data_IF_108621406295
#
_entry.id   IF_108621406295
#
_cell.length_a   1.000
_cell.length_b   1.000
_cell.length_c   1.000
_cell.angle_alpha   90.00
_cell.angle_beta   90.00
_cell.angle_gamma   90.00
#
_symmetry.space_group_name_H-M   'P 1'
#
loop_
_entity.id
_entity.type
_entity.pdbx_description
1 polymer ?
#
# COMPACT_ATOMS: atom_id res chain seq x y z
N UNK A 1 -18.23 -22.40 -3.10
CA UNK A 1 -18.07 -21.02 -2.82
C UNK A 1 -18.76 -21.20 -1.43
N UNK A 2 -18.38 -21.24 -0.39
CA UNK A 2 -19.15 -21.65 0.78
C UNK A 2 -18.35 -21.35 2.34
N UNK A 3 -17.05 -20.89 2.11
CA UNK A 3 -16.70 -20.76 3.82
C UNK A 3 -16.01 -19.50 4.22
N UNK A 4 -16.74 -18.34 4.26
CA UNK A 4 -15.88 -16.74 4.24
C UNK A 4 -15.95 -16.76 5.70
N UNK A 5 -16.96 -17.31 6.60
CA UNK A 5 -16.96 -17.18 8.23
C UNK A 5 -15.72 -17.46 9.04
N UNK A 6 -15.61 -19.26 8.09
CA UNK A 6 -14.66 -20.38 8.96
C UNK A 6 -12.77 -19.62 8.35
N UNK A 7 -12.84 -19.04 7.38
CA UNK A 7 -11.47 -18.46 7.09
C UNK A 7 -11.57 -17.11 7.84
N UNK A 8 -12.61 -16.46 8.23
CA UNK A 8 -12.43 -15.12 8.83
C UNK A 8 -11.92 -15.32 10.19
N UNK A 9 -12.33 -16.50 10.80
CA UNK A 9 -12.32 -16.68 12.26
C UNK A 9 -11.00 -17.06 12.04
N UNK A 10 -10.37 -18.55 11.51
CA UNK A 10 -8.90 -19.00 11.30
C UNK A 10 -8.09 -17.66 11.33
N UNK A 11 -8.03 -16.51 10.82
CA UNK A 11 -7.27 -15.59 9.99
C UNK A 11 -7.31 -14.84 11.77
N UNK A 12 -8.58 -14.49 12.05
CA UNK A 12 -8.07 -13.81 13.21
C UNK A 12 -7.58 -14.54 14.43
N UNK A 13 -7.62 -15.97 14.53
CA UNK A 13 -7.16 -16.24 15.51
C UNK A 13 -5.35 -16.72 15.45
N UNK A 14 -5.03 -16.80 14.16
CA UNK A 14 -3.58 -16.52 13.42
C UNK A 14 -3.33 -15.10 13.54
N UNK A 15 -3.80 -14.19 12.99
CA UNK A 15 -3.24 -12.93 13.66
C UNK A 15 -3.09 -12.16 15.37
N UNK A 16 -4.37 -12.92 15.55
CA UNK A 16 -3.99 -13.13 17.82
C UNK A 16 -2.92 -13.14 18.30
N UNK A 17 -2.86 -15.28 17.75
CA UNK A 17 -1.75 -15.83 18.14
C UNK A 17 -0.39 -14.85 17.42
N UNK A 18 -0.33 -14.71 16.37
CA UNK A 18 0.98 -14.15 15.89
C UNK A 18 1.00 -12.80 16.98
N UNK A 19 0.46 -12.06 17.34
CA UNK A 19 0.30 -10.91 17.97
C UNK A 19 0.72 -10.74 18.99
N UNK A 20 0.19 -11.99 19.88
CA UNK A 20 0.51 -12.55 21.24
C UNK A 20 1.88 -12.87 21.03
N UNK A 21 2.29 -14.08 20.57
CA UNK A 21 3.42 -14.55 20.08
C UNK A 21 4.66 -13.73 20.09
N UNK A 22 4.37 -12.04 19.60
CA UNK A 22 5.71 -10.78 19.05
C UNK A 22 5.45 -10.36 20.05
N UNK A 23 4.69 -10.09 21.01
CA UNK A 23 4.33 -9.29 22.58
C UNK A 23 5.37 -10.04 23.35
N UNK A 24 5.42 -11.32 23.75
CA UNK A 24 5.76 -11.95 24.79
C UNK A 24 6.93 -12.64 24.00
N UNK A 25 7.64 -11.77 23.01
CA UNK A 25 9.25 -12.38 22.85
C UNK A 25 10.12 -11.24 23.06
N UNK A 26 10.71 -11.70 24.42
CA UNK A 26 11.86 -10.84 25.06
C UNK A 26 13.16 -10.35 24.13
N UNK A 27 13.18 -10.97 23.08
CA UNK A 27 14.27 -10.93 22.55
C UNK A 27 14.01 -10.23 20.99
N UNK A 28 14.78 -9.14 20.98
CA UNK A 28 14.08 -7.97 19.54
C UNK A 28 14.40 -8.57 18.54
N UNK A 29 15.75 -9.30 18.53
CA UNK A 29 15.85 -10.33 17.21
C UNK A 29 15.23 -11.30 16.78
N UNK A 30 14.66 -11.84 18.02
CA UNK A 30 13.71 -13.09 17.75
C UNK A 30 12.08 -12.66 17.42
N UNK A 31 12.17 -11.36 17.93
CA UNK A 31 10.73 -10.79 17.51
C UNK A 31 11.04 -10.45 15.95
N UNK A 32 12.25 -9.24 15.80
CA UNK A 32 12.19 -9.07 14.45
C UNK A 32 12.22 -10.42 13.31
N UNK A 33 12.66 -11.59 13.44
CA UNK A 33 12.69 -13.28 12.80
C UNK A 33 11.14 -13.55 12.44
N UNK A 34 10.75 -13.15 13.86
CA UNK A 34 8.89 -13.99 13.82
C UNK A 34 8.32 -12.68 13.15
N UNK A 35 8.48 -11.48 13.27
CA UNK A 35 7.52 -10.76 12.22
C UNK A 35 7.95 -10.42 10.91
N UNK A 36 9.26 -10.87 10.26
CA UNK A 36 9.45 -11.17 8.90
C UNK A 36 8.82 -12.64 8.35
N UNK A 37 9.16 -13.62 9.06
CA UNK A 37 8.50 -14.83 8.77
C UNK A 37 7.07 -14.64 8.26
N UNK A 38 6.32 -14.10 9.54
CA UNK A 38 5.04 -13.66 8.89
C UNK A 38 4.10 -12.79 8.68
N UNK A 39 5.42 -11.56 8.05
CA UNK A 39 4.67 -10.42 7.41
C UNK A 39 3.11 -10.65 6.30
N UNK A 40 3.34 -11.64 6.08
CA UNK A 40 2.37 -12.07 5.17
C UNK A 40 1.04 -11.81 5.70
N UNK A 41 0.82 -12.61 7.59
CA UNK A 41 -0.40 -12.00 7.69
C UNK A 41 -0.73 -10.76 8.63
N UNK A 42 0.14 -9.95 8.72
CA UNK A 42 0.19 -8.48 8.50
C UNK A 42 -0.40 -7.31 7.75
N UNK A 43 0.45 -7.55 6.41
CA UNK A 43 -0.39 -7.77 5.27
C UNK A 43 -1.56 -7.91 5.20
N UNK A 44 -2.27 -9.24 5.05
CA UNK A 44 -3.35 -9.60 4.80
C UNK A 44 -4.44 -8.75 6.25
N UNK A 45 -3.75 -8.45 7.12
CA UNK A 45 -4.50 -8.01 8.13
C UNK A 45 -5.20 -6.90 8.14
N UNK A 46 -4.06 -5.39 7.40
CA UNK A 46 -4.44 -4.28 6.30
C UNK A 46 -5.73 -4.46 5.67
N UNK A 47 -5.26 -6.04 4.64
CA UNK A 47 -6.30 -5.30 3.56
C UNK A 47 -8.06 -6.00 4.12
N UNK A 48 -7.72 -6.53 5.04
CA UNK A 48 -9.34 -6.99 5.71
C UNK A 48 -10.29 -5.64 6.28
N UNK A 49 -8.82 -5.03 6.83
CA UNK A 49 -9.15 -3.41 7.20
C UNK A 49 -10.10 -2.91 6.17
N UNK A 50 -9.39 -2.57 5.46
CA UNK A 50 -9.61 -1.82 3.91
C UNK A 50 -10.75 -2.67 3.78
N UNK A 51 -10.95 -3.41 3.45
CA UNK A 51 -12.23 -4.41 2.67
C UNK A 51 -13.65 -4.06 3.64
N UNK A 52 -13.36 -4.38 5.16
CA UNK A 52 -14.29 -3.90 6.41
C UNK A 52 -14.83 -2.13 5.98
N UNK A 53 -13.97 -1.30 5.49
CA UNK A 53 -14.70 -0.21 5.69
C UNK A 53 -13.66 0.56 6.92
N UNK A 54 -12.74 -0.45 7.85
CA UNK A 54 -12.29 0.60 8.63
C UNK A 54 -10.85 1.13 8.65
N UNK A 55 -11.05 2.03 7.66
CA UNK A 55 -9.32 2.77 6.86
C UNK A 55 -8.74 3.34 7.91
N UNK A 56 -9.39 3.93 8.96
CA UNK A 56 -8.06 4.64 10.28
C UNK A 56 -7.52 3.57 10.34
N UNK A 57 -7.91 2.08 10.98
CA UNK A 57 -7.28 1.22 11.84
C UNK A 57 -6.35 0.54 10.36
N UNK A 58 -7.15 0.43 9.08
CA UNK A 58 -5.93 0.04 8.11
C UNK A 58 -4.96 0.77 8.02
N UNK A 59 -5.12 2.19 7.80
CA UNK A 59 -3.59 3.41 8.25
C UNK A 59 -2.38 2.38 8.94
N UNK A 60 -3.33 2.75 10.01
CA UNK A 60 -2.75 2.51 11.22
C UNK A 60 -1.54 0.92 11.40
N UNK A 61 -2.10 0.21 11.00
CA UNK A 61 -1.58 -0.90 10.83
C UNK A 61 -0.65 -1.01 9.78
N UNK A 62 -0.85 -0.41 9.01
CA UNK A 62 0.52 -0.46 7.93
C UNK A 62 1.56 0.68 8.21
N UNK A 63 1.15 1.56 9.05
CA UNK A 63 2.15 2.17 9.54
C UNK A 63 2.79 1.92 10.49
N UNK A 64 2.27 0.84 11.74
CA UNK A 64 2.99 0.03 12.31
C UNK A 64 3.80 -1.27 11.75
N UNK A 65 3.55 -1.53 10.50
CA UNK A 65 4.48 -2.72 9.93
C UNK A 65 5.09 -1.95 9.63
N UNK A 66 4.97 -1.03 8.59
CA UNK A 66 6.45 0.27 8.25
C UNK A 66 7.63 1.09 8.99
N UNK A 67 7.10 0.92 10.04
CA UNK A 67 7.98 1.69 11.21
C UNK A 67 8.71 0.74 12.11
N UNK A 68 7.95 -0.51 12.42
CA UNK A 68 8.62 -1.68 12.55
C UNK A 68 9.87 -1.97 11.63
N UNK A 69 9.55 -2.45 10.80
CA UNK A 69 10.75 -2.61 9.37
C UNK A 69 11.88 -1.74 9.74
N UNK A 70 11.33 -0.36 9.67
CA UNK A 70 12.26 1.25 9.32
C UNK A 70 12.95 1.03 10.56
N UNK A 71 12.63 1.06 11.75
CA UNK A 71 13.12 0.93 13.16
C UNK A 71 14.32 -0.61 13.25
N UNK A 72 14.38 -1.53 12.93
CA UNK A 72 14.90 -2.48 12.33
C UNK A 72 16.20 -2.38 11.29
N UNK A 73 15.84 -1.68 10.31
CA UNK A 73 16.53 -1.35 8.83
C UNK A 73 17.57 -0.19 9.73
N UNK A 74 17.32 0.90 10.10
CA UNK A 74 18.08 1.96 10.95
C UNK A 74 18.43 1.44 12.00
N UNK A 75 18.49 0.59 12.94
CA UNK A 75 19.62 0.30 14.27
C UNK A 75 18.98 1.07 15.07
N UNK A 76 17.65 1.69 15.23
CA UNK A 76 17.42 2.88 16.12
C UNK A 76 16.39 1.86 17.07
N UNK A 77 17.77 2.29 18.55
CA UNK A 77 17.01 2.09 19.61
C UNK A 77 15.84 2.36 20.17
N UNK A 78 14.62 1.60 19.69
CA UNK A 78 13.46 2.12 20.23
C UNK A 78 11.98 1.29 19.95
N UNK A 79 11.23 0.83 20.50
CA UNK A 79 9.77 0.22 20.07
C UNK A 79 9.29 1.60 19.99
N UNK A 80 9.72 2.49 18.93
CA UNK A 80 9.01 4.08 18.14
C UNK A 80 7.56 3.45 18.27
N UNK A 81 6.64 4.10 18.81
CA UNK A 81 4.84 3.71 18.74
C UNK A 81 4.78 4.39 17.56
N UNK A 82 4.21 4.13 16.39
CA UNK A 82 3.70 4.07 14.97
C UNK A 82 2.56 5.57 14.96
N UNK A 83 2.54 6.35 14.74
CA UNK A 83 1.68 7.44 15.07
C UNK A 83 -0.03 6.86 14.56
N UNK A 84 -0.72 7.29 15.21
CA UNK A 84 -2.25 7.04 15.56
C UNK A 84 -2.98 8.50 14.48
N UNK A 85 -4.00 7.99 13.39
CA UNK A 85 -4.29 9.12 12.66
C UNK A 85 -4.69 10.41 13.17
N UNK A 86 -4.78 10.22 14.76
CA UNK A 86 -5.08 11.83 15.18
C UNK A 86 -3.86 12.42 15.47
N UNK A 87 -2.52 11.31 15.14
CA UNK A 87 -1.47 12.13 15.26
C UNK A 87 -0.71 12.72 13.99
N UNK A 88 -1.24 11.94 13.15
CA UNK A 88 -1.01 12.12 11.37
C UNK A 88 -1.31 13.30 11.15
N UNK A 89 -2.91 13.78 11.72
CA UNK A 89 -3.42 14.69 11.50
C UNK A 89 -3.12 16.16 12.18
N UNK A 90 -1.94 15.99 13.03
CA UNK A 90 -0.97 17.04 13.67
C UNK A 90 -0.53 17.69 11.85
N UNK A 91 0.13 16.92 11.76
CA UNK A 91 0.92 17.13 10.47
C UNK A 91 0.50 17.94 9.61
N UNK A 92 -1.25 17.90 8.83
CA UNK A 92 -1.49 18.93 8.09
C UNK A 92 -2.18 19.91 8.66
N UNK A 93 -2.12 20.68 7.29
CA UNK A 93 -3.17 21.81 7.17
C UNK A 93 -4.15 21.80 6.00
N UNK A 94 -4.65 22.95 6.01
CA UNK A 94 -5.53 22.85 5.04
C UNK A 94 -5.24 23.20 3.44
N UNK A 95 -3.64 23.39 3.34
CA UNK A 95 -3.19 23.32 2.02
C UNK A 95 -2.17 22.00 1.80
N UNK A 96 -2.40 21.12 2.53
CA UNK A 96 -1.40 19.92 2.86
C UNK A 96 -2.17 18.80 3.03
N UNK A 97 -1.74 17.49 1.48
CA UNK A 97 -2.23 16.42 2.10
C UNK A 97 -1.16 15.53 1.87
N UNK A 98 -1.27 14.02 2.94
CA UNK A 98 -0.69 13.48 3.07
C UNK A 98 -1.11 12.19 1.89
N UNK A 99 -0.54 11.44 0.83
CA UNK A 99 -0.94 10.07 0.41
C UNK A 99 0.42 9.28 0.65
N UNK A 100 -0.12 8.15 1.19
CA UNK A 100 0.83 6.97 1.75
C UNK A 100 0.29 5.60 1.02
N UNK A 101 1.14 4.39 1.05
CA UNK A 101 0.44 3.68 0.27
C UNK A 101 1.33 1.96 0.91
N UNK A 102 -0.08 1.10 1.12
CA UNK A 102 0.43 -0.31 1.35
C UNK A 102 0.39 -0.99 0.52
N UNK A 103 1.50 -1.48 0.16
CA UNK A 103 1.83 -3.48 -1.00
C UNK A 103 1.40 -4.36 0.09
N UNK A 104 0.64 -5.33 -0.10
CA UNK A 104 0.27 -6.77 -0.18
C UNK A 104 0.46 -7.21 -1.27
N UNK A 105 0.66 -8.41 -1.37
CA UNK A 105 0.37 -9.94 -2.09
C UNK A 105 -1.18 -9.47 -3.24
N UNK A 106 -1.76 -9.12 -2.78
CA UNK A 106 -3.52 -8.88 -3.15
C UNK A 106 -3.70 -7.92 -3.92
N UNK A 107 -2.82 -6.51 -3.00
CA UNK A 107 -3.58 -5.00 -3.93
C UNK A 107 -2.20 -4.04 -3.29
N UNK A 108 -2.59 -2.90 -4.23
CA UNK A 108 -1.54 -1.32 -4.03
C UNK A 108 -2.61 -0.74 -3.37
N UNK A 109 -3.15 -0.08 -2.16
CA UNK A 109 -3.49 0.80 -1.37
C UNK A 109 -2.74 1.92 -0.76
N UNK A 110 -3.52 3.01 -1.74
CA UNK A 110 -3.29 4.00 -1.33
C UNK A 110 -4.06 5.21 -0.40
N UNK A 111 -3.55 5.51 0.71
CA UNK A 111 -4.09 6.41 1.66
C UNK A 111 -4.23 7.79 1.07
N UNK A 112 -5.11 8.52 1.24
CA UNK A 112 -5.16 10.33 1.04
C UNK A 112 -5.70 10.95 2.16
N UNK A 113 -4.62 11.79 2.94
CA UNK A 113 -5.23 12.28 3.96
C UNK A 113 -4.83 13.57 4.07
N UNK A 114 -6.41 13.47 3.99
CA UNK A 114 -6.42 15.74 4.14
C UNK A 114 -6.85 16.10 5.55
N UNK A 115 -6.60 17.47 5.69
CA UNK A 115 -6.59 17.95 7.04
C UNK A 115 -8.41 18.33 7.46
N UNK A 116 -8.47 17.67 8.83
CA UNK A 116 -9.38 18.03 9.19
C UNK A 116 -10.62 16.83 8.76
N UNK A 117 -9.98 15.85 8.16
CA UNK A 117 -10.69 14.87 7.15
C UNK A 117 -10.86 13.70 8.50
N UNK A 118 -12.44 13.00 8.76
CA UNK A 118 -13.00 12.36 10.11
C UNK A 118 -12.17 10.79 9.72
N UNK A 119 -12.12 10.60 8.38
CA UNK A 119 -11.22 9.24 7.71
C UNK A 119 -10.17 9.58 6.60
N UNK A 120 -8.95 8.80 6.48
CA UNK A 120 -8.95 8.62 5.57
C UNK A 120 -9.28 8.08 3.88
N UNK A 121 -8.99 8.82 2.64
CA UNK A 121 -9.65 8.54 1.26
C UNK A 121 -8.79 7.01 1.14
N UNK A 122 -9.67 5.99 0.58
CA UNK A 122 -8.76 4.85 -0.13
C UNK A 122 -9.15 4.70 -1.22
N UNK A 123 -7.82 4.53 -1.79
CA UNK A 123 -7.99 4.03 -3.35
C UNK A 123 -7.48 2.77 -3.60
N UNK A 124 -8.07 1.97 -3.28
CA UNK A 124 -7.84 0.37 -3.91
C UNK A 124 -8.41 -0.15 -4.66
N UNK A 125 -7.68 -1.07 -5.83
CA UNK A 125 -8.13 -1.61 -6.89
C UNK A 125 -9.27 -2.31 -6.75
N UNK A 126 -9.53 -3.02 -5.27
CA UNK A 126 -10.78 -3.56 -4.95
C UNK A 126 -11.56 -3.12 -4.90
N UNK A 127 -11.61 -1.75 -3.91
CA UNK A 127 -13.08 -1.02 -3.94
C UNK A 127 -13.19 -0.84 -5.13
N UNK A 128 -12.68 -0.44 -6.47
CA UNK A 128 -12.94 0.14 -7.52
C UNK A 128 -13.60 -0.75 -8.48
N UNK A 129 -13.34 -2.51 -8.09
CA UNK A 129 -13.58 -3.56 -8.60
C UNK A 129 -15.38 -3.68 -8.06
N UNK A 130 -14.92 -3.52 -6.48
CA UNK A 130 -16.80 -3.41 -5.83
C UNK A 130 -17.37 -2.97 -6.22
N UNK A 131 -17.31 -1.35 -6.18
CA UNK A 131 -17.95 -0.63 -6.95
C UNK A 131 -18.15 -0.42 -8.64
N UNK A 132 -17.66 -0.99 -9.32
CA UNK A 132 -18.03 -1.24 -10.52
C UNK A 132 -18.40 -2.63 -10.57
N UNK A 133 -18.68 -3.38 -9.61
CA UNK A 133 -19.54 -4.52 -9.78
C UNK A 133 -21.52 -4.47 -9.95
N UNK A 134 -21.60 -3.07 -10.08
CA UNK A 134 -23.08 -2.76 -10.75
C UNK A 134 -22.78 -2.55 -11.78
N UNK A 135 -21.56 -2.78 -12.89
CA UNK A 135 -21.75 -2.22 -14.18
C UNK A 135 -21.22 -3.13 -14.80
N UNK A 136 -20.75 -4.60 -14.49
CA UNK A 136 -19.89 -5.67 -15.34
C UNK A 136 -20.40 -6.99 -15.03
N UNK A 137 -21.77 -7.31 -15.76
CA UNK A 137 -21.92 -8.92 -16.01
C UNK A 137 -21.35 -9.44 -17.37
N UNK A 138 -20.49 -9.78 -17.53
CA UNK A 138 -19.76 -10.67 -19.02
C UNK A 138 -18.63 -11.10 -18.05
N UNK A 139 -18.35 -12.56 -18.28
CA UNK A 139 -17.91 -13.41 -19.16
C UNK A 139 -17.17 -12.73 -20.24
N UNK A 140 -15.67 -13.13 -19.87
CA UNK A 140 -14.74 -14.06 -20.44
C UNK A 140 -13.48 -13.95 -19.97
N UNK A 141 -12.15 -14.88 -20.42
CA UNK A 141 -11.20 -15.18 -19.72
C UNK A 141 -10.52 -13.89 -19.09
N UNK A 142 -10.37 -12.58 -19.21
CA UNK A 142 -10.08 -11.46 -18.97
C UNK A 142 -9.32 -11.20 -17.18
N UNK A 143 -8.56 -11.59 -17.27
CA UNK A 143 -8.16 -11.93 -15.86
C UNK A 143 -8.35 -10.21 -15.16
N UNK A 144 -8.70 -9.78 -13.99
CA UNK A 144 -9.22 -9.29 -13.28
C UNK A 144 -8.56 -8.14 -12.94
N UNK A 145 -9.03 -6.11 -13.28
CA UNK A 145 -7.83 -5.34 -13.59
C UNK A 145 -7.01 -4.94 -12.46
N UNK A 146 -7.68 -5.44 -11.57
CA UNK A 146 -6.12 -5.36 -9.89
C UNK A 146 -5.42 -6.16 -10.09
N UNK A 147 -5.80 -7.56 -10.71
CA UNK A 147 -4.50 -8.37 -11.22
C UNK A 147 -3.45 -7.85 -11.77
N UNK A 148 -4.24 -7.64 -13.40
CA UNK A 148 -3.36 -7.10 -14.20
C UNK A 148 -2.57 -5.80 -13.49
N UNK A 149 -3.10 -4.96 -12.77
CA UNK A 149 -1.98 -3.50 -12.15
C UNK A 149 -1.37 -4.04 -10.96
N UNK A 150 -1.47 -5.09 -10.11
CA UNK A 150 -0.64 -6.17 -9.28
C UNK A 150 0.32 -6.22 -10.15
N UNK A 151 0.20 -7.20 -11.06
CA UNK A 151 1.28 -7.73 -11.66
C UNK A 151 2.19 -6.87 -12.23
N UNK A 152 1.79 -5.38 -13.10
CA UNK A 152 2.15 -4.79 -13.93
C UNK A 152 3.09 -3.57 -12.60
N UNK A 153 2.88 -3.71 -11.76
CA UNK A 153 3.69 -2.45 -10.54
C UNK A 153 4.63 -3.64 -9.94
N UNK A 154 4.26 -4.81 -9.65
CA UNK A 154 5.43 -6.42 -9.17
C UNK A 154 6.64 -6.12 -10.37
N UNK A 155 5.94 -6.33 -11.61
CA UNK A 155 6.68 -6.20 -12.54
C UNK A 155 8.03 -4.73 -12.47
N UNK A 156 7.37 -4.03 -12.19
CA UNK A 156 8.03 -2.70 -12.49
C UNK A 156 8.97 -2.80 -11.15
N UNK A 157 8.56 -2.90 -10.13
CA UNK A 157 9.44 -3.26 -9.02
C UNK A 157 10.73 -3.99 -9.05
N UNK A 158 10.59 -5.41 -9.63
CA UNK A 158 11.59 -6.01 -10.04
C UNK A 158 12.03 -5.62 -11.12
N UNK A 159 11.81 -4.68 -12.22
CA UNK A 159 12.95 -4.38 -13.46
C UNK A 159 13.43 -2.75 -12.57
N UNK A 160 13.12 -1.96 -11.77
CA UNK A 160 13.61 -1.23 -10.69
C UNK A 160 14.87 -1.34 -10.28
N UNK A 161 14.91 -2.72 -9.35
CA UNK A 161 15.60 -3.24 -8.46
C UNK A 161 16.46 -3.81 -9.29
N UNK A 162 16.29 -4.24 -10.94
CA UNK A 162 17.02 -4.70 -11.38
C UNK A 162 17.93 -3.38 -12.18
N UNK A 163 17.71 -2.56 -12.13
CA UNK A 163 18.22 -1.54 -12.57
C UNK A 163 19.31 -0.65 -11.47
N UNK A 164 18.75 -0.27 -10.43
CA UNK A 164 19.29 0.09 -9.08
C UNK A 164 20.56 -1.14 -8.96
N UNK A 165 20.27 -2.13 -8.66
CA UNK A 165 21.52 -3.10 -8.57
C UNK A 165 22.62 -2.57 -9.76
N UNK A 166 22.36 -2.46 -11.30
CA UNK A 166 23.00 -2.57 -12.04
C UNK A 166 23.96 -1.64 -11.78
N UNK A 167 23.24 0.20 -11.74
CA UNK A 167 23.77 1.54 -11.17
C UNK A 167 24.78 1.38 -9.90
N UNK A 168 24.15 0.26 -8.91
CA UNK A 168 25.50 0.35 -7.46
C UNK A 168 27.01 -0.97 -7.90
N UNK A 169 26.30 -1.76 -8.92
CA UNK A 169 27.63 -2.25 -9.60
C UNK A 169 28.55 -1.57 -10.69
N UNK A 170 28.39 -0.04 -10.83
CA UNK A 170 29.27 0.67 -11.42
C UNK A 170 28.70 0.46 -13.12
N UNK A 171 27.75 -0.69 -13.42
CA UNK A 171 27.64 -0.71 -14.66
C UNK A 171 27.36 0.56 -16.07
N UNK A 172 26.73 1.20 -14.97
CA UNK A 172 26.44 2.90 -15.92
C UNK A 172 27.35 3.57 -16.33
N UNK A 173 28.61 2.56 -17.42
CA UNK A 173 29.78 2.78 -18.02
C UNK A 173 29.43 3.78 -18.97
N UNK A 174 29.84 5.07 -19.08
CA UNK A 174 29.50 5.90 -19.78
C UNK A 174 29.30 6.28 -21.31
N UNK A 175 29.08 5.01 -22.02
CA UNK A 175 29.27 4.72 -23.52
C UNK A 175 27.67 4.62 -24.45
N UNK A 176 26.54 4.54 -23.35
CA UNK A 176 25.60 5.49 -24.21
C UNK A 176 24.50 5.64 -23.83
N UNK A 177 23.65 6.99 -24.03
CA UNK A 177 22.94 7.89 -23.04
C UNK A 177 21.44 6.58 -22.99
N UNK A 178 21.72 6.34 -22.39
CA UNK A 178 20.62 5.78 -21.38
C UNK A 178 20.09 6.44 -20.27
N UNK A 179 19.35 6.87 -20.12
CA UNK A 179 18.12 7.48 -19.38
C UNK A 179 18.76 6.61 -18.30
N UNK A 180 19.41 7.55 -17.03
CA UNK A 180 19.41 6.73 -15.45
C UNK A 180 17.98 6.74 -15.01
N UNK A 181 17.65 5.40 -14.47
CA UNK A 181 17.11 4.82 -13.49
C UNK A 181 15.62 6.03 -12.82
N UNK A 182 17.08 7.28 -12.80
CA UNK A 182 16.07 8.59 -12.04
C UNK A 182 15.70 9.49 -12.99
N UNK A 183 15.67 9.46 -14.10
CA UNK A 183 15.17 9.93 -15.72
C UNK A 183 13.73 9.50 -15.67
N UNK A 184 13.64 8.34 -15.56
CA UNK A 184 12.36 7.61 -15.57
C UNK A 184 11.76 7.52 -14.69
N UNK A 185 11.71 8.43 -13.45
CA UNK A 185 11.31 8.96 -12.02
C UNK A 185 10.08 9.11 -12.52
N UNK A 186 9.72 10.68 -13.42
CA UNK A 186 8.25 10.69 -13.44
C UNK A 186 7.31 9.55 -13.82
N UNK A 187 7.79 9.30 -15.10
CA UNK A 187 6.81 8.01 -15.67
C UNK A 187 6.15 6.61 -14.95
N UNK A 188 7.55 6.52 -14.31
CA UNK A 188 7.01 5.53 -13.11
C UNK A 188 6.35 5.74 -12.52
N UNK A 189 5.97 6.74 -11.71
CA UNK A 189 4.78 7.29 -10.59
C UNK A 189 3.86 7.44 -11.84
N UNK A 190 4.19 8.01 -12.64
CA UNK A 190 2.30 8.08 -13.56
C UNK A 190 1.21 7.27 -13.48
N UNK A 191 2.20 5.46 -14.03
CA UNK A 191 1.59 4.32 -13.93
C UNK A 191 0.61 4.22 -12.71
N UNK A 192 0.89 4.52 -11.67
CA UNK A 192 0.55 3.81 -10.04
C UNK A 192 -0.81 4.85 -9.68
N UNK A 193 -0.84 5.76 -10.36
CA UNK A 193 -2.18 7.07 -10.33
C UNK A 193 -2.86 7.27 -11.05
N UNK A 194 -3.47 5.83 -12.26
CA UNK A 194 -4.27 6.55 -13.14
C UNK A 194 -5.38 5.76 -12.15
N UNK A 195 -6.02 7.22 -12.05
CA UNK A 195 -7.26 7.07 -11.47
C UNK A 195 -8.34 7.24 -12.59
N UNK A 196 -9.37 6.58 -12.31
CA UNK A 196 -10.29 6.18 -14.02
C UNK A 196 -11.00 7.66 -13.99
N UNK A 197 -10.82 8.73 -15.34
CA UNK A 197 -11.30 9.94 -15.35
C UNK A 197 -12.47 10.47 -15.13
N UNK A 198 -12.79 10.90 -14.11
CA UNK A 198 -13.54 11.44 -13.75
C UNK A 198 -14.46 12.36 -15.09
N UNK A 199 -14.78 11.88 -15.75
CA UNK A 199 -15.89 13.05 -17.08
C UNK A 199 -15.60 14.83 -16.45
N UNK A 200 -14.91 15.39 -16.66
CA UNK A 200 -15.09 16.99 -16.42
C UNK A 200 -16.55 17.65 -16.99
N UNK A 201 -17.18 17.61 -16.25
CA UNK A 201 -18.22 18.89 -17.45
C UNK A 201 -18.37 19.92 -17.13
N UNK A 202 -18.13 20.15 -18.66
CA UNK A 202 -17.40 21.33 -19.14
C UNK A 202 -17.78 22.50 -18.49
N UNK A 203 -17.19 23.46 -17.92
CA UNK A 203 -18.18 24.93 -17.22
C UNK A 203 -17.60 25.71 -18.63
N UNK A 204 -18.69 25.82 -19.23
CA UNK A 204 -17.93 27.02 -20.38
C UNK A 204 -18.13 28.84 -20.06
N UNK A 205 -17.15 29.19 -20.42
CA UNK A 205 -17.11 30.62 -19.43
C UNK A 205 -17.94 31.84 -20.39
N UNK A 206 -19.16 31.89 -19.64
CA UNK A 206 -20.32 33.21 -20.11
C UNK A 206 -18.92 34.71 -20.82
N UNK A 207 -18.92 34.62 -22.09
CA UNK A 207 -18.20 36.28 -22.54
C UNK A 207 -19.31 37.05 -22.28
N UNK A 208 -18.39 38.11 -22.03
CA UNK A 208 -19.39 39.40 -21.79
C UNK A 208 -18.46 40.35 -22.70
#
# INVERSE_FOLDING_TARGET
MGQTSEAEELQRRATDILQNLLENTPSPARKQQLALRFAGFQQLTVDLAIQSGNWCAALELAEKGKNACLSWLLYSLGDESSPTYSEIQKLLNPTTAIADWHISPNALNTFILKHNAPSPIVLSSHISAINSREENQASDGKLPTTVKQHREFADLVQNWNKEYADYREGKDSEEIGQTAWRDRLPDLVTVTISLPERQVYGFKPRSR
#
